data_IF_397584539384
#
_entry.id   IF_397584539384
#
_cell.length_a   1.000
_cell.length_b   1.000
_cell.length_c   1.000
_cell.angle_alpha   90.00
_cell.angle_beta   90.00
_cell.angle_gamma   90.00
#
_symmetry.space_group_name_H-M   'P 1'
#
loop_
_entity.id
_entity.type
_entity.pdbx_description
1 polymer ?
#
# COMPACT_ATOMS: atom_id res chain seq x y z
N UNK A 1 18.99 19.24 -21.42
CA UNK A 1 18.35 18.26 -22.00
C UNK A 1 17.97 17.13 -21.60
N UNK A 2 16.83 16.49 -21.09
CA UNK A 2 16.31 15.17 -20.08
C UNK A 2 16.54 14.03 -21.10
N UNK A 3 17.57 13.21 -20.94
CA UNK A 3 17.65 11.81 -21.45
C UNK A 3 16.39 11.04 -20.30
N UNK A 4 15.08 10.78 -21.41
CA UNK A 4 13.68 10.15 -20.67
C UNK A 4 14.10 8.63 -21.22
N UNK A 5 14.58 7.87 -20.53
CA UNK A 5 14.19 6.43 -19.99
C UNK A 5 13.97 5.56 -21.60
N UNK A 6 14.37 4.40 -22.10
CA UNK A 6 14.22 3.30 -22.78
C UNK A 6 13.23 2.48 -22.15
N UNK A 7 12.45 1.78 -22.41
CA UNK A 7 11.25 0.79 -22.43
C UNK A 7 10.04 1.13 -21.71
N UNK A 8 8.96 1.16 -22.35
CA UNK A 8 7.90 0.90 -22.34
C UNK A 8 6.80 1.69 -22.61
N UNK A 9 5.86 1.61 -23.41
CA UNK A 9 5.05 2.67 -24.13
C UNK A 9 5.02 3.51 -23.26
N UNK A 10 5.28 4.52 -22.93
CA UNK A 10 4.93 6.18 -21.79
C UNK A 10 3.20 5.87 -22.17
N UNK A 11 2.56 6.29 -21.12
CA UNK A 11 1.30 6.61 -20.43
C UNK A 11 0.70 7.56 -21.55
N UNK A 12 1.26 8.09 -22.75
CA UNK A 12 1.01 9.37 -23.50
C UNK A 12 -0.20 8.97 -24.29
N UNK A 13 -0.58 7.48 -24.51
CA UNK A 13 -1.31 7.74 -25.69
C UNK A 13 -2.54 7.07 -24.64
N UNK A 14 -3.04 7.51 -23.23
CA UNK A 14 -4.10 6.93 -22.40
C UNK A 14 -4.65 8.42 -22.69
N UNK A 15 -4.65 9.71 -23.30
CA UNK A 15 -5.57 11.01 -23.23
C UNK A 15 -6.97 11.14 -23.75
N UNK A 16 -7.37 10.17 -24.34
CA UNK A 16 -8.50 10.04 -25.21
C UNK A 16 -9.65 8.85 -25.02
N UNK A 17 -8.53 7.39 -25.47
CA UNK A 17 -9.95 6.54 -25.12
C UNK A 17 -8.66 5.33 -24.33
N UNK A 18 -9.42 5.43 -22.91
CA UNK A 18 -8.67 4.27 -21.76
C UNK A 18 -9.67 3.23 -21.73
N UNK A 19 -9.22 1.96 -22.33
CA UNK A 19 -10.01 0.76 -22.02
C UNK A 19 -10.27 0.46 -20.78
N UNK A 20 -9.26 0.73 -20.05
CA UNK A 20 -9.55 0.23 -18.23
C UNK A 20 -11.27 1.17 -18.21
N UNK A 21 -11.33 2.36 -18.08
CA UNK A 21 -11.89 3.07 -18.13
C UNK A 21 -13.31 2.63 -18.53
N UNK A 22 -13.38 2.08 -20.06
CA UNK A 22 -14.57 1.60 -20.79
C UNK A 22 -15.02 -0.10 -19.70
N UNK A 23 -14.08 -0.13 -19.24
CA UNK A 23 -14.15 -1.79 -18.48
C UNK A 23 -14.93 -1.15 -16.89
N UNK A 24 -14.23 -0.70 -16.69
CA UNK A 24 -15.39 -0.03 -14.86
C UNK A 24 -16.21 0.49 -15.22
N UNK A 25 -16.81 1.06 -16.15
CA UNK A 25 -17.98 1.30 -15.94
C UNK A 25 -18.92 0.45 -16.38
N UNK A 26 -18.80 -0.67 -17.06
CA UNK A 26 -19.49 -1.94 -17.22
C UNK A 26 -19.78 -3.00 -15.98
N UNK A 27 -18.10 -2.62 -15.12
CA UNK A 27 -18.39 -3.72 -13.91
C UNK A 27 -19.10 -2.71 -13.00
N UNK A 28 -18.81 -0.97 -13.45
CA UNK A 28 -19.71 -0.16 -12.18
C UNK A 28 -21.15 -0.50 -12.42
N UNK A 29 -22.03 -0.65 -13.47
CA UNK A 29 -23.04 -0.92 -14.33
C UNK A 29 -23.50 -2.09 -14.29
N UNK A 30 -22.87 -3.09 -14.01
CA UNK A 30 -23.21 -4.30 -13.63
C UNK A 30 -22.90 -5.30 -12.55
N UNK A 31 -23.07 -4.34 -11.06
CA UNK A 31 -21.99 -5.04 -9.81
C UNK A 31 -22.34 -6.15 -9.45
N UNK A 32 -22.84 -7.28 -10.46
CA UNK A 32 -22.93 -8.67 -9.95
C UNK A 32 -23.32 -9.51 -11.10
N UNK A 33 -22.71 -9.08 -11.84
CA UNK A 33 -22.71 -9.84 -13.58
C UNK A 33 -21.20 -10.62 -13.18
N UNK A 34 -21.23 -11.78 -13.80
CA UNK A 34 -20.32 -12.54 -13.93
C UNK A 34 -19.07 -12.01 -15.03
N UNK A 35 -17.90 -12.56 -14.65
CA UNK A 35 -16.76 -12.05 -15.93
C UNK A 35 -17.31 -12.77 -17.27
N UNK A 36 -18.07 -13.76 -17.19
CA UNK A 36 -18.10 -14.34 -19.14
C UNK A 36 -19.26 -12.96 -19.87
N UNK A 37 -19.93 -12.58 -18.99
CA UNK A 37 -20.92 -11.68 -19.24
C UNK A 37 -20.33 -9.94 -19.53
N UNK A 38 -19.68 -9.75 -18.68
CA UNK A 38 -18.75 -8.51 -18.61
C UNK A 38 -18.41 -8.27 -19.84
N UNK A 39 -17.29 -9.80 -20.04
CA UNK A 39 -16.43 -9.72 -21.36
C UNK A 39 -17.69 -9.63 -22.47
N UNK A 40 -18.09 -10.17 -22.87
CA UNK A 40 -19.38 -10.26 -23.67
C UNK A 40 -19.53 -8.77 -23.98
N UNK A 41 -20.38 -8.27 -22.99
CA UNK A 41 -20.40 -6.64 -22.95
C UNK A 41 -19.54 -5.85 -23.08
N UNK A 42 -18.26 -6.08 -22.76
CA UNK A 42 -17.27 -5.24 -23.46
C UNK A 42 -16.55 -5.48 -24.63
N UNK A 43 -16.99 -6.74 -25.58
CA UNK A 43 -17.11 -6.67 -26.77
C UNK A 43 -17.73 -6.42 -27.47
N UNK A 44 -19.38 -6.25 -27.14
CA UNK A 44 -20.08 -5.69 -27.79
C UNK A 44 -19.97 -3.87 -28.10
N UNK A 45 -19.69 -3.38 -26.80
CA UNK A 45 -18.95 -1.89 -26.52
C UNK A 45 -17.60 -1.65 -27.78
N UNK A 46 -17.12 -2.52 -27.67
CA UNK A 46 -15.41 -1.93 -28.72
C UNK A 46 -16.08 -2.14 -30.26
N UNK A 47 -17.02 -3.17 -30.08
CA UNK A 47 -17.29 -2.67 -31.79
C UNK A 47 -18.60 -1.87 -32.10
N UNK A 48 -19.04 -1.31 -30.95
CA UNK A 48 -19.71 0.02 -31.21
C UNK A 48 -18.96 1.11 -31.85
N UNK A 49 -19.80 2.07 -33.61
CA UNK A 49 -18.98 2.88 -34.31
C UNK A 49 -18.03 3.85 -33.46
N UNK A 50 -18.98 4.94 -32.37
CA UNK A 50 -18.85 5.54 -31.64
C UNK A 50 -17.06 5.25 -30.73
N UNK A 51 -16.96 3.56 -30.22
CA UNK A 51 -16.03 3.53 -29.70
C UNK A 51 -14.76 3.14 -30.20
N UNK A 52 -14.85 3.25 -31.51
CA UNK A 52 -14.07 2.42 -31.97
C UNK A 52 -12.50 2.91 -31.81
N UNK A 53 -11.77 3.91 -31.68
CA UNK A 53 -10.71 4.71 -30.78
C UNK A 53 -10.46 3.54 -29.63
N UNK A 54 -11.16 2.81 -28.52
CA UNK A 54 -10.84 1.99 -27.24
C UNK A 54 -10.13 0.72 -28.12
N UNK A 55 -10.92 0.60 -29.13
CA UNK A 55 -10.65 -0.63 -30.16
C UNK A 55 -9.47 -1.04 -30.54
N UNK A 56 -8.69 0.38 -31.51
CA UNK A 56 -7.21 1.00 -31.72
C UNK A 56 -6.73 0.75 -30.77
N UNK A 57 -6.82 1.65 -29.39
CA UNK A 57 -5.96 1.65 -28.59
C UNK A 57 -5.55 0.22 -28.18
N UNK A 58 -6.29 -0.31 -27.86
CA UNK A 58 -6.25 -2.08 -27.40
C UNK A 58 -5.16 -2.82 -28.28
N UNK A 59 -5.40 -2.64 -29.72
CA UNK A 59 -4.75 -3.25 -30.91
C UNK A 59 -3.29 -2.46 -30.46
N UNK A 60 -3.44 -1.45 -30.76
CA UNK A 60 -1.63 -0.62 -30.67
C UNK A 60 -1.15 -1.15 -29.44
N UNK A 61 -1.79 -1.11 -28.51
CA UNK A 61 -0.99 -1.72 -27.09
C UNK A 61 -0.77 -3.28 -27.13
N UNK A 62 -1.29 -4.37 -27.78
CA UNK A 62 -1.17 -5.77 -27.78
C UNK A 62 -0.09 -5.82 -28.84
N UNK A 63 -0.01 -5.16 -29.74
CA UNK A 63 0.91 -4.61 -30.36
C UNK A 63 2.19 -4.25 -30.46
N UNK A 64 2.24 -3.57 -29.48
CA UNK A 64 3.68 -2.83 -29.26
C UNK A 64 4.15 -3.64 -28.21
N UNK A 65 3.49 -4.23 -27.13
CA UNK A 65 3.74 -5.09 -26.31
C UNK A 65 4.46 -6.82 -27.07
N UNK A 66 3.68 -7.45 -27.98
CA UNK A 66 3.96 -8.44 -28.28
C UNK A 66 5.20 -8.31 -29.40
N UNK A 67 4.88 -7.11 -29.92
CA UNK A 67 6.06 -7.27 -30.61
C UNK A 67 7.30 -6.54 -30.78
N UNK A 68 7.16 -5.68 -29.12
CA UNK A 68 9.19 -5.80 -28.35
C UNK A 68 9.57 -7.41 -27.74
N UNK A 69 8.06 -7.71 -27.28
CA UNK A 69 8.42 -9.35 -27.10
C UNK A 69 9.29 -10.05 -27.45
N UNK A 70 9.29 -9.56 -29.09
CA UNK A 70 9.41 -10.90 -30.02
C UNK A 70 10.42 -10.84 -30.65
N UNK A 71 10.82 -9.12 -31.08
CA UNK A 71 11.85 -8.63 -31.59
C UNK A 71 13.39 -8.16 -30.48
N UNK A 72 12.59 -7.60 -29.46
CA UNK A 72 13.70 -7.94 -28.40
C UNK A 72 13.55 -8.35 -27.42
N UNK A 73 14.30 -9.75 -27.65
CA UNK A 73 13.83 -10.86 -26.49
C UNK A 73 15.88 -10.32 -25.79
N UNK A 74 15.28 -9.79 -24.74
CA UNK A 74 16.56 -9.52 -23.78
C UNK A 74 17.37 -10.94 -23.81
N UNK A 75 18.94 -11.09 -23.73
CA UNK A 75 19.18 -12.67 -23.52
C UNK A 75 18.89 -12.93 -21.97
N UNK A 76 18.37 -14.57 -22.04
CA UNK A 76 18.41 -14.71 -20.17
C UNK A 76 19.45 -13.68 -18.84
N UNK A 77 20.57 -13.79 -19.39
CA UNK A 77 20.92 -12.57 -18.35
C UNK A 77 20.66 -11.14 -17.87
N UNK A 78 20.25 -10.60 -19.29
CA UNK A 78 19.81 -9.15 -19.21
C UNK A 78 18.30 -9.30 -18.43
N UNK A 79 17.83 -10.03 -19.09
CA UNK A 79 15.94 -10.64 -17.87
C UNK A 79 16.30 -10.79 -16.50
N UNK A 80 17.92 -11.48 -15.93
CA UNK A 80 18.03 -11.83 -14.89
C UNK A 80 18.41 -10.49 -13.94
N UNK A 81 19.43 -9.92 -14.51
CA UNK A 81 19.72 -8.34 -14.38
C UNK A 81 18.39 -7.35 -14.14
N UNK A 82 17.54 -7.49 -14.63
CA UNK A 82 16.42 -6.58 -14.79
C UNK A 82 15.62 -6.83 -13.53
N UNK A 83 15.27 -8.14 -13.46
CA UNK A 83 14.56 -8.80 -12.48
C UNK A 83 15.04 -8.34 -10.91
N UNK A 84 16.60 -9.15 -10.64
CA UNK A 84 17.10 -8.63 -9.30
C UNK A 84 17.31 -6.78 -9.39
N UNK A 85 17.21 -5.95 -10.14
CA UNK A 85 16.97 -4.80 -10.16
C UNK A 85 15.70 -4.25 -9.51
N UNK A 86 14.36 -4.73 -10.59
CA UNK A 86 13.48 -4.80 -9.83
C UNK A 86 13.03 -4.76 -8.37
N UNK A 87 13.45 -6.16 -8.09
CA UNK A 87 13.29 -6.59 -6.68
C UNK A 87 13.86 -5.40 -5.63
N UNK A 88 15.54 -5.40 -6.14
CA UNK A 88 16.31 -4.80 -5.16
C UNK A 88 14.99 -2.82 -4.90
N UNK A 89 14.65 -2.28 -5.77
CA UNK A 89 13.99 -1.29 -6.45
C UNK A 89 12.78 -1.83 -5.21
N UNK A 90 11.97 -2.77 -4.97
CA UNK A 90 10.75 -2.60 -4.46
C UNK A 90 10.77 -3.03 -3.07
N UNK A 91 11.97 -3.81 -2.70
CA UNK A 91 12.85 -4.18 -1.10
C UNK A 91 13.49 -2.64 -0.79
N UNK A 92 14.08 -2.02 -1.15
CA UNK A 92 14.37 -0.25 -0.88
C UNK A 92 12.92 0.58 -0.75
N UNK A 93 11.85 0.12 -1.50
CA UNK A 93 10.51 0.94 -1.85
C UNK A 93 9.60 0.47 -0.33
N UNK A 94 10.18 -0.87 -0.13
CA UNK A 94 9.27 -1.64 0.92
C UNK A 94 10.37 -0.98 2.68
N UNK A 95 11.30 -0.77 2.65
CA UNK A 95 11.74 -0.43 3.80
C UNK A 95 11.63 0.71 4.00
N UNK A 96 11.90 1.86 3.04
CA UNK A 96 11.53 3.10 3.32
C UNK A 96 10.54 3.34 3.65
N UNK A 97 9.01 2.48 3.46
CA UNK A 97 7.78 2.46 3.73
C UNK A 97 7.86 2.38 5.28
N UNK A 98 8.03 1.24 5.65
CA UNK A 98 8.25 0.53 6.22
C UNK A 98 8.80 1.54 7.32
N UNK A 99 10.14 2.24 7.39
CA UNK A 99 10.99 3.30 8.10
C UNK A 99 9.94 4.37 8.35
N UNK A 100 9.51 5.04 7.35
CA UNK A 100 8.38 5.73 7.48
C UNK A 100 6.79 5.64 8.47
N UNK A 101 6.38 4.28 8.46
CA UNK A 101 5.38 3.52 9.20
C UNK A 101 6.25 4.32 10.49
N UNK A 102 6.62 3.15 10.92
CA UNK A 102 7.72 3.56 12.36
C UNK A 102 8.02 5.01 12.44
N UNK A 103 8.26 6.18 11.88
CA UNK A 103 8.46 7.17 12.08
C UNK A 103 7.13 7.96 11.98
N UNK A 104 6.18 7.44 11.48
CA UNK A 104 4.99 8.44 11.49
C UNK A 104 3.93 7.34 12.26
N UNK A 105 3.89 6.14 12.34
CA UNK A 105 3.85 5.56 13.73
C UNK A 105 4.27 5.23 14.69
N UNK A 106 5.35 6.88 14.97
CA UNK A 106 5.53 7.19 16.29
C UNK A 106 3.80 6.86 17.17
N UNK A 107 3.83 5.66 17.43
CA UNK A 107 2.49 5.15 18.39
C UNK A 107 2.70 5.94 19.83
N UNK A 108 1.57 7.14 19.41
CA UNK A 108 1.13 7.67 20.83
C UNK A 108 0.83 6.83 21.93
N UNK A 109 1.82 5.97 22.42
CA UNK A 109 1.25 5.30 23.10
C UNK A 109 0.31 5.51 24.36
N UNK A 110 0.80 6.89 25.19
CA UNK A 110 -0.34 7.77 25.92
C UNK A 110 -1.62 7.51 25.55
N UNK A 111 -2.07 7.36 23.92
CA UNK A 111 -3.19 7.24 23.59
C UNK A 111 -3.87 6.42 22.59
N UNK A 112 -3.32 4.94 23.51
CA UNK A 112 -3.29 3.90 23.51
C UNK A 112 -4.51 3.58 24.27
N UNK A 113 -5.71 2.61 24.18
CA UNK A 113 -6.85 2.39 24.45
C UNK A 113 -6.47 1.33 25.43
N UNK A 114 -6.78 1.16 26.76
CA UNK A 114 -6.69 0.31 27.15
C UNK A 114 -7.76 -0.91 27.47
N UNK A 115 -7.72 -2.29 28.00
CA UNK A 115 -8.74 -2.99 28.01
C UNK A 115 -10.23 -2.63 28.94
N UNK A 116 -9.77 -1.28 29.84
CA UNK A 116 -10.60 -0.46 30.28
C UNK A 116 -11.18 0.24 29.65
N UNK A 117 -11.17 0.48 28.68
CA UNK A 117 -11.70 1.49 27.37
C UNK A 117 -11.34 2.71 27.80
N UNK A 118 -10.39 3.20 28.40
CA UNK A 118 -9.57 4.71 28.48
C UNK A 118 -8.25 4.69 28.12
N UNK A 119 -7.98 5.80 27.31
CA UNK A 119 -6.70 5.69 26.99
C UNK A 119 -5.69 5.83 28.18
N UNK A 120 -4.32 5.12 27.83
CA UNK A 120 -2.84 5.17 28.36
C UNK A 120 -2.77 6.69 29.63
N UNK A 121 -2.96 7.56 28.85
CA UNK A 121 -2.81 9.19 29.43
C UNK A 121 -3.83 8.94 30.66
N UNK A 122 -4.87 8.42 30.31
CA UNK A 122 -6.03 9.01 31.75
C UNK A 122 -6.30 7.47 32.42
N UNK A 123 -5.27 6.49 31.80
CA UNK A 123 -5.35 5.03 33.29
C UNK A 123 -4.16 5.62 34.16
N UNK A 124 -4.57 4.91 35.61
CA UNK A 124 -3.80 5.08 36.45
C UNK A 124 -3.01 3.76 36.48
N UNK A 125 -2.08 3.69 37.60
CA UNK A 125 -0.66 2.76 37.73
C UNK A 125 -1.70 1.80 37.71
N UNK A 126 -2.84 1.53 38.63
CA UNK A 126 -3.27 -0.33 39.21
C UNK A 126 -3.82 -0.53 37.45
N UNK A 127 -4.75 0.56 37.11
CA UNK A 127 -5.34 -0.34 35.59
C UNK A 127 -4.03 -0.80 34.64
N UNK A 128 -2.58 0.10 34.97
CA UNK A 128 -1.64 -0.76 34.06
C UNK A 128 -0.90 -2.18 34.50
N UNK A 129 -1.26 -1.95 35.81
CA UNK A 129 -0.92 -3.97 36.33
C UNK A 129 -2.15 -4.76 36.04
N UNK A 130 -2.92 -4.31 36.14
CA UNK A 130 -4.41 -5.04 35.85
C UNK A 130 -3.89 -5.53 33.99
N UNK A 131 -4.26 -4.23 33.47
CA UNK A 131 -4.25 -4.30 32.54
C UNK A 131 -2.60 -5.57 31.23
N UNK A 132 -1.53 -5.70 32.33
CA UNK A 132 -0.67 -6.76 32.09
C UNK A 132 0.64 -6.20 30.91
N UNK A 133 1.24 -7.33 30.75
CA UNK A 133 2.47 -7.21 29.48
C UNK A 133 3.26 -6.08 29.60
N UNK A 134 3.58 -5.55 28.73
CA UNK A 134 4.62 -4.65 28.88
C UNK A 134 3.76 -3.17 30.00
N UNK A 135 2.79 -3.17 29.85
CA UNK A 135 1.78 -1.96 30.77
C UNK A 135 2.11 -2.41 32.38
N UNK A 136 2.70 -3.65 33.09
CA UNK A 136 3.20 -3.71 34.19
C UNK A 136 4.69 -2.81 34.46
N UNK A 137 4.98 -2.81 33.68
CA UNK A 137 6.82 -2.16 33.41
C UNK A 137 6.28 -0.52 33.73
N UNK A 138 5.03 0.20 33.77
CA UNK A 138 5.04 1.12 33.64
C UNK A 138 4.48 1.06 34.77
N UNK A 139 3.21 0.74 35.58
CA UNK A 139 3.01 0.04 36.88
C UNK A 139 3.78 0.02 37.76
N UNK A 140 5.13 -0.51 37.63
CA UNK A 140 6.37 -0.49 38.20
C UNK A 140 7.26 0.81 38.44
N UNK A 141 6.89 1.71 37.71
CA UNK A 141 7.67 3.37 37.52
C UNK A 141 6.61 4.45 37.88
N UNK A 142 5.70 4.10 38.47
CA UNK A 142 4.11 5.14 39.11
C UNK A 142 3.31 4.24 40.17
N UNK A 143 3.54 5.52 41.37
CA UNK A 143 2.23 5.10 41.82
C UNK A 143 0.86 4.41 41.70
N UNK A 144 0.33 3.48 42.56
CA UNK A 144 -0.81 2.79 41.82
C UNK A 144 -2.05 3.92 41.56
N UNK A 145 -2.51 4.89 42.12
CA UNK A 145 -3.58 6.01 42.25
C UNK A 145 -2.70 7.08 40.96
N UNK A 146 -1.74 6.81 40.56
CA UNK A 146 -1.34 8.50 39.81
C UNK A 146 -1.67 7.68 37.90
N UNK A 147 -2.21 9.04 37.86
CA UNK A 147 -2.51 8.89 35.98
C UNK A 147 -0.85 8.77 35.53
N UNK A 148 -0.91 8.00 34.29
CA UNK A 148 0.73 8.37 33.67
C UNK A 148 0.05 9.12 32.65
N UNK A 149 -0.58 10.08 32.45
CA UNK A 149 -0.29 11.33 31.83
C UNK A 149 0.40 12.93 32.08
N UNK A 150 0.39 12.03 33.77
CA UNK A 150 0.27 13.62 34.45
C UNK A 150 2.04 13.08 35.02
N UNK A 151 2.19 12.15 34.87
CA UNK A 151 3.67 11.74 35.48
C UNK A 151 4.71 11.19 34.43
N UNK A 152 4.47 10.38 33.57
CA UNK A 152 5.34 10.28 32.32
C UNK A 152 4.72 11.13 31.36
N UNK A 153 6.67 11.39 30.32
CA UNK A 153 5.98 11.65 28.62
C UNK A 153 6.09 10.58 28.18
N UNK A 154 5.72 11.15 26.94
CA UNK A 154 5.70 10.00 25.67
C UNK A 154 6.89 9.15 25.88
N UNK A 155 8.23 9.65 25.93
CA UNK A 155 9.53 9.15 25.08
C UNK A 155 9.77 8.19 26.54
N UNK A 156 9.48 8.86 28.00
CA UNK A 156 9.48 7.65 28.71
C UNK A 156 8.71 6.24 29.19
N UNK A 157 7.41 6.54 28.29
CA UNK A 157 6.55 5.40 28.31
C UNK A 157 7.25 4.49 26.53
N UNK A 158 7.81 5.18 26.03
CA UNK A 158 8.18 4.37 24.73
C UNK A 158 9.81 3.49 24.71
N UNK A 159 9.92 3.70 25.88
CA UNK A 159 11.71 3.39 26.53
C UNK A 159 11.12 1.95 27.29
N UNK A 160 9.75 1.90 28.08
CA UNK A 160 9.45 1.11 28.44
C UNK A 160 8.99 -0.16 27.88
N UNK A 161 7.92 0.42 26.91
CA UNK A 161 7.58 -0.47 25.31
C UNK A 161 9.06 -1.38 24.74
N UNK A 162 9.88 -0.73 24.51
CA UNK A 162 10.78 -1.25 24.14
C UNK A 162 11.49 -2.09 24.55
N UNK A 163 12.39 -1.61 25.65
CA UNK A 163 12.80 -2.80 27.04
C UNK A 163 11.53 -3.70 27.02
N UNK A 164 10.63 -3.84 27.10
CA UNK A 164 9.72 -4.91 27.34
C UNK A 164 9.35 -5.83 26.09
N UNK A 165 10.25 -5.70 25.15
CA UNK A 165 9.87 -6.04 23.74
C UNK A 165 11.29 -7.02 23.38
N UNK A 166 12.62 -6.70 24.25
CA UNK A 166 13.60 -7.94 23.81
C UNK A 166 13.41 -8.88 24.88
#
# INVERSE_FOLDING_TARGET
>A
MLYTGTYGAKVQSWKKANPRELLKRLIDGHPSAEKSFLLVKLREELFHEENIEYLEAMIEYWFINNYHSLVFRPNRQERDRSHKAKQRRVSAVKERIESRILEEAQLMLLDMILPTGRSLRESSGEDCERAGGWLSQVAKKIQPGQIVGDVMTEEQVRRLWKAAKQ
#
